data_IF_811241619217
#
_entry.id   IF_811241619217
#
_cell.length_a   1.000
_cell.length_b   1.000
_cell.length_c   1.000
_cell.angle_alpha   90.00
_cell.angle_beta   90.00
_cell.angle_gamma   90.00
#
_symmetry.space_group_name_H-M   'P 1'
#
loop_
_entity.id
_entity.type
_entity.pdbx_description
1 polymer ?
#
# COMPACT_ATOMS: atom_id res chain seq x y z
N UNK A 1 50.12 -36.59 -1.13
CA UNK A 1 51.21 -37.80 0.59
C UNK A 1 51.74 -36.55 0.90
N UNK A 2 51.75 -36.26 2.30
CA UNK A 2 52.33 -35.70 3.48
C UNK A 2 53.43 -34.93 3.10
N UNK A 3 53.57 -34.04 3.35
CA UNK A 3 54.08 -33.15 4.51
C UNK A 3 55.59 -33.14 4.72
N UNK A 4 56.39 -32.45 4.94
CA UNK A 4 57.25 -31.75 6.29
C UNK A 4 57.80 -30.58 6.32
N UNK A 5 57.25 -29.66 7.15
CA UNK A 5 58.22 -28.74 8.17
C UNK A 5 59.55 -28.27 7.95
N UNK A 6 59.62 -26.81 8.22
CA UNK A 6 60.30 -26.29 9.20
C UNK A 6 62.05 -26.11 9.26
N UNK A 7 62.52 -24.55 9.50
CA UNK A 7 63.42 -24.63 10.34
C UNK A 7 63.70 -23.07 10.86
N UNK A 8 63.58 -21.99 11.73
CA UNK A 8 64.16 -21.03 11.94
C UNK A 8 65.58 -20.90 12.54
N UNK A 9 66.29 -20.01 11.66
CA UNK A 9 67.69 -19.65 12.24
C UNK A 9 68.10 -17.97 12.49
N UNK A 10 67.85 -17.25 13.53
CA UNK A 10 68.33 -16.34 13.73
C UNK A 10 69.87 -15.53 13.21
N UNK A 11 69.63 -14.62 12.98
CA UNK A 11 71.17 -13.63 13.16
C UNK A 11 70.51 -12.54 13.16
N UNK A 12 71.89 -11.53 14.08
CA UNK A 12 71.96 -10.20 14.40
C UNK A 12 72.58 -9.79 13.63
N UNK A 13 72.33 -8.29 13.61
CA UNK A 13 72.86 -7.63 13.03
C UNK A 13 72.90 -5.90 12.55
N UNK A 14 73.27 -5.03 13.05
CA UNK A 14 73.03 -3.26 13.30
C UNK A 14 73.26 -2.73 12.11
N UNK A 15 72.19 -1.76 11.67
CA UNK A 15 72.78 -0.57 11.25
C UNK A 15 71.65 0.42 11.30
N UNK A 16 72.29 2.00 12.06
CA UNK A 16 71.82 2.67 12.14
C UNK A 16 70.54 3.67 11.11
N UNK A 17 69.51 3.93 11.35
CA UNK A 17 68.99 5.46 11.35
C UNK A 17 67.99 6.09 9.64
N UNK A 18 67.40 5.82 10.05
CA UNK A 18 66.31 7.38 9.58
C UNK A 18 64.75 6.85 9.95
N UNK A 19 63.94 7.55 10.66
CA UNK A 19 63.24 7.51 11.61
C UNK A 19 61.59 7.11 10.80
N UNK A 20 61.26 6.36 11.45
CA UNK A 20 59.94 5.94 11.66
C UNK A 20 58.52 6.77 12.10
N UNK A 21 58.48 7.14 10.81
CA UNK A 21 57.32 8.55 12.08
C UNK A 21 56.20 7.56 12.35
N UNK A 22 56.23 7.17 14.08
CA UNK A 22 54.98 7.43 14.44
C UNK A 22 54.17 7.98 14.14
N UNK A 23 53.46 7.46 13.28
CA UNK A 23 52.12 8.23 12.93
C UNK A 23 51.57 8.37 14.17
N UNK A 24 51.22 9.35 14.92
CA UNK A 24 50.57 10.27 16.17
C UNK A 24 48.76 10.30 15.64
N UNK A 25 48.33 8.90 15.55
CA UNK A 25 46.67 9.58 15.36
C UNK A 25 45.65 10.48 16.49
N UNK A 26 45.77 11.70 15.77
CA UNK A 26 45.50 12.07 16.05
C UNK A 26 43.72 11.64 16.35
N UNK A 27 43.08 12.01 17.70
CA UNK A 27 41.48 11.70 17.47
C UNK A 27 40.78 11.71 16.41
N UNK A 28 41.27 12.91 15.69
CA UNK A 28 40.16 12.74 14.65
C UNK A 28 40.36 11.58 13.49
N UNK A 29 41.68 11.18 13.14
CA UNK A 29 42.10 10.09 12.61
C UNK A 29 41.61 8.48 13.03
N UNK A 30 41.19 8.64 14.23
CA UNK A 30 40.32 7.27 15.34
C UNK A 30 39.12 7.46 14.67
N UNK A 31 38.42 8.45 15.05
CA UNK A 31 37.29 8.55 14.96
C UNK A 31 36.50 8.17 13.17
N UNK A 32 37.72 8.79 12.48
CA UNK A 32 37.21 8.29 11.09
C UNK A 32 37.27 7.35 10.54
N UNK A 33 38.24 6.61 11.06
CA UNK A 33 38.59 5.00 10.85
C UNK A 33 37.29 4.29 11.86
N UNK A 34 37.24 4.55 13.00
CA UNK A 34 36.10 3.88 13.44
C UNK A 34 34.61 4.09 13.21
N UNK A 35 34.14 4.56 12.20
CA UNK A 35 33.41 5.57 11.62
C UNK A 35 33.10 4.48 9.99
N UNK A 36 34.03 4.30 9.32
CA UNK A 36 34.82 3.45 7.75
C UNK A 36 34.56 2.16 8.80
N UNK A 37 34.94 1.39 9.88
CA UNK A 37 34.48 0.05 10.79
C UNK A 37 33.22 0.16 10.67
N UNK A 38 32.07 1.14 11.22
CA UNK A 38 31.23 0.76 11.61
C UNK A 38 30.38 0.48 10.51
N UNK A 39 30.65 1.74 9.12
CA UNK A 39 30.21 1.36 7.89
C UNK A 39 30.02 0.23 7.28
N UNK A 40 31.58 -0.73 7.22
CA UNK A 40 32.12 -1.88 6.61
C UNK A 40 31.04 -3.14 7.82
N UNK A 41 30.93 -2.95 8.63
CA UNK A 41 30.31 -4.05 9.34
C UNK A 41 28.81 -3.96 9.20
N UNK A 42 27.86 -2.73 8.72
CA UNK A 42 26.80 -2.23 8.52
C UNK A 42 26.33 -2.78 7.53
N UNK A 43 27.57 -2.73 6.15
CA UNK A 43 27.62 -3.16 4.81
C UNK A 43 27.42 -4.83 4.70
N UNK A 44 28.16 -6.06 5.97
CA UNK A 44 28.36 -7.30 5.89
C UNK A 44 27.37 -7.64 6.96
N UNK A 45 26.32 -6.83 7.50
CA UNK A 45 25.11 -7.35 8.16
C UNK A 45 23.91 -7.78 7.16
N UNK A 46 23.47 -9.23 7.02
CA UNK A 46 22.32 -8.98 7.37
C UNK A 46 20.71 -8.52 7.32
N UNK A 47 19.96 -7.43 6.46
CA UNK A 47 19.39 -6.93 7.30
C UNK A 47 18.01 -7.77 7.90
N UNK A 48 17.72 -6.86 8.76
CA UNK A 48 17.23 -7.76 10.09
C UNK A 48 15.77 -8.23 9.65
N UNK A 49 15.12 -9.27 10.00
CA UNK A 49 13.97 -9.88 9.64
C UNK A 49 12.89 -8.23 9.39
N UNK A 50 12.48 -7.37 10.48
CA UNK A 50 11.87 -6.14 10.15
C UNK A 50 12.71 -5.62 8.98
N UNK A 51 13.73 -5.19 8.90
CA UNK A 51 14.14 -4.43 7.45
C UNK A 51 13.66 -4.92 6.20
N UNK A 52 13.84 -6.23 6.16
CA UNK A 52 13.52 -7.42 5.48
C UNK A 52 11.57 -6.75 5.00
N UNK A 53 10.59 -6.94 6.01
CA UNK A 53 9.69 -6.87 5.88
C UNK A 53 9.11 -5.90 5.48
N UNK A 54 9.69 -4.60 6.37
CA UNK A 54 9.64 -3.06 5.37
C UNK A 54 9.62 -2.97 3.81
N UNK A 55 10.81 -3.81 3.56
CA UNK A 55 10.69 -3.47 2.56
C UNK A 55 9.40 -4.35 1.61
N UNK A 56 9.40 -5.35 1.78
CA UNK A 56 8.26 -6.06 1.18
C UNK A 56 6.75 -5.55 1.15
N UNK A 57 6.53 -4.72 2.50
CA UNK A 57 4.99 -3.82 2.58
C UNK A 57 5.65 -2.57 1.71
N UNK A 58 6.83 -1.97 1.28
CA UNK A 58 6.57 -0.83 0.04
C UNK A 58 6.66 -1.58 -1.00
N UNK A 59 7.16 -2.76 -1.62
CA UNK A 59 6.65 -3.43 -2.48
C UNK A 59 5.71 -3.42 -3.12
N UNK A 60 5.16 -4.60 -1.80
CA UNK A 60 3.46 -4.78 -2.16
C UNK A 60 2.26 -3.64 -2.42
N UNK A 61 2.64 -2.36 -1.26
CA UNK A 61 2.68 -1.58 -1.54
C UNK A 61 1.93 -0.99 -2.95
N UNK A 62 3.32 -0.87 -3.59
CA UNK A 62 3.41 0.04 -5.11
C UNK A 62 3.02 -1.35 -6.13
N UNK A 63 2.75 -2.39 -5.69
CA UNK A 63 2.38 -3.60 -6.42
C UNK A 63 0.86 -3.46 -7.13
N UNK A 64 0.23 -3.25 -5.94
CA UNK A 64 -0.97 -3.52 -5.57
C UNK A 64 -1.49 -2.01 -5.86
N UNK A 65 -0.91 -0.91 -6.63
CA UNK A 65 -1.30 0.43 -6.59
C UNK A 65 -2.13 1.51 -5.74
N UNK A 66 -1.37 0.91 -4.50
CA UNK A 66 -1.57 1.50 -2.99
C UNK A 66 -2.77 1.14 -2.58
N UNK A 67 -3.45 -0.32 -2.71
CA UNK A 67 -5.06 -0.46 -2.90
C UNK A 67 -4.66 -1.65 -1.67
N UNK A 68 -5.41 -1.80 -0.60
CA UNK A 68 -5.63 -2.88 -0.18
C UNK A 68 -5.92 -4.24 -0.62
N UNK A 69 -5.31 -5.68 -0.89
CA UNK A 69 -5.77 -6.70 -1.51
C UNK A 69 -7.06 -7.05 -1.21
N UNK A 70 -7.71 -6.98 0.00
CA UNK A 70 -9.14 -8.15 0.72
C UNK A 70 -10.17 -6.99 0.00
N UNK A 71 -10.30 -5.82 0.09
CA UNK A 71 -11.44 -4.69 0.03
C UNK A 71 -10.96 -3.56 -0.83
N UNK A 72 -9.64 -3.80 -1.65
CA UNK A 72 -9.60 -2.61 -2.64
C UNK A 72 -9.54 -0.95 -1.87
N UNK A 73 -9.66 -0.59 -1.22
CA UNK A 73 -9.65 0.88 -0.57
C UNK A 73 -8.53 1.11 -0.52
N UNK A 74 -7.90 2.40 -1.03
CA UNK A 74 -6.77 3.16 -0.20
C UNK A 74 -5.70 2.80 0.77
N UNK A 75 -4.84 2.26 0.36
CA UNK A 75 -4.17 2.42 1.76
C UNK A 75 -3.41 3.58 2.16
N UNK A 76 -3.15 4.19 3.88
CA UNK A 76 -2.25 5.39 4.57
C UNK A 76 -0.96 4.61 4.61
N UNK A 77 -0.24 5.35 4.32
CA UNK A 77 1.12 4.83 4.72
C UNK A 77 2.03 5.50 5.82
N UNK A 78 0.92 6.88 6.52
CA UNK A 78 1.93 6.86 7.60
C UNK A 78 1.34 6.44 9.05
N UNK A 79 3.04 5.80 9.29
CA UNK A 79 3.28 5.46 10.65
C UNK A 79 2.27 5.86 12.22
N UNK A 80 2.33 7.13 12.11
CA UNK A 80 2.09 7.57 12.74
C UNK A 80 0.26 7.08 13.19
N UNK A 81 -0.21 6.97 12.52
CA UNK A 81 -0.88 6.55 11.79
C UNK A 81 -1.86 4.91 11.80
N UNK A 82 -0.31 4.31 12.70
CA UNK A 82 -0.16 2.61 12.59
C UNK A 82 -1.83 1.71 12.31
N UNK A 83 -2.35 2.05 13.55
CA UNK A 83 -3.82 1.17 13.91
C UNK A 83 -5.28 2.07 13.28
N UNK A 84 -5.37 2.54 12.01
CA UNK A 84 -6.29 3.44 11.53
C UNK A 84 -6.72 2.23 10.30
N UNK A 85 -8.34 2.15 10.40
CA UNK A 85 -8.65 0.62 9.39
C UNK A 85 -8.24 0.94 8.27
N UNK A 86 -7.63 1.80 7.29
CA UNK A 86 -6.98 1.89 6.16
C UNK A 86 -5.55 1.87 6.41
N UNK A 87 -5.05 1.80 7.41
CA UNK A 87 -3.47 1.79 7.74
C UNK A 87 -2.82 0.89 6.93
N UNK A 88 -1.89 0.88 6.27
CA UNK A 88 -0.58 -0.36 5.73
C UNK A 88 -0.27 -1.41 6.43
N UNK A 89 -0.27 -2.23 6.53
CA UNK A 89 -0.18 -3.38 6.93
C UNK A 89 0.90 -4.41 6.04
N UNK A 90 1.78 -5.31 6.32
CA UNK A 90 1.76 -6.30 5.70
C UNK A 90 1.35 -7.82 6.37
N UNK A 91 0.23 -8.62 5.71
CA UNK A 91 -0.23 -9.80 6.06
C UNK A 91 0.51 -11.25 4.95
N UNK A 92 0.26 -12.26 5.60
CA UNK A 92 0.60 -13.21 5.04
C UNK A 92 -0.73 -14.29 4.59
N UNK A 93 -0.91 -14.42 3.23
CA UNK A 93 -2.14 -14.85 2.39
C UNK A 93 -2.27 -16.15 3.47
N UNK A 94 -1.23 -17.22 3.68
CA UNK A 94 -1.68 -18.31 4.51
C UNK A 94 -1.02 -18.09 5.96
N UNK A 95 -1.78 -18.39 7.45
CA UNK A 95 -1.19 -17.56 8.23
C UNK A 95 0.04 -18.56 8.08
N UNK A 96 1.02 -18.13 9.09
CA UNK A 96 2.30 -18.44 9.86
C UNK A 96 1.86 -19.61 10.73
N UNK A 97 0.65 -19.42 11.89
CA UNK A 97 0.06 -20.01 12.65
C UNK A 97 -0.14 -21.74 11.67
N UNK A 98 -0.84 -21.40 10.50
CA UNK A 98 -1.54 -22.80 10.38
C UNK A 98 0.04 -23.38 8.78
N UNK A 99 1.17 -22.58 9.27
CA UNK A 99 1.73 -22.93 8.19
C UNK A 99 2.79 -22.62 7.00
N UNK A 100 2.08 -21.33 6.63
CA UNK A 100 2.24 -20.72 5.80
C UNK A 100 3.45 -19.97 6.27
N UNK A 101 4.22 -19.89 5.04
CA UNK A 101 6.08 -19.69 4.90
C UNK A 101 5.94 -18.15 4.77
N UNK A 102 6.95 -17.80 5.78
CA UNK A 102 7.63 -16.14 6.06
C UNK A 102 8.47 -15.85 4.53
N UNK A 103 7.43 -15.57 3.49
CA UNK A 103 7.82 -15.38 1.60
C UNK A 103 7.48 -13.80 1.02
N UNK A 104 8.17 -13.39 0.71
CA UNK A 104 7.42 -12.13 -0.24
C UNK A 104 6.35 -12.59 -0.80
N UNK A 105 6.83 -13.96 -1.57
CA UNK A 105 5.40 -14.36 -2.29
C UNK A 105 3.85 -14.91 -1.82
N UNK A 106 4.44 -15.04 -0.17
CA UNK A 106 3.28 -15.31 1.12
C UNK A 106 2.73 -13.76 1.55
N UNK A 107 3.27 -13.29 1.09
CA UNK A 107 2.58 -11.39 2.05
C UNK A 107 2.90 -10.37 0.87
N UNK A 108 0.79 -9.80 1.37
CA UNK A 108 0.45 -8.89 0.52
C UNK A 108 0.41 -8.06 1.23
N UNK A 109 -0.02 -6.59 0.76
CA UNK A 109 -0.40 -5.10 1.28
C UNK A 109 -1.73 -5.02 2.04
N UNK A 110 -2.21 -4.87 3.01
CA UNK A 110 -3.57 -5.07 3.40
C UNK A 110 -3.92 -4.05 4.37
N UNK A 111 -5.05 -3.65 4.50
CA UNK A 111 -5.34 -2.37 5.39
C UNK A 111 -5.40 -3.08 6.81
N UNK A 112 -5.13 -2.31 7.62
CA UNK A 112 -5.08 -3.04 9.42
C UNK A 112 -6.56 -3.63 9.60
N UNK A 113 -8.06 -3.29 9.54
CA UNK A 113 -8.81 -3.78 9.25
C UNK A 113 -9.19 -4.58 8.81
N UNK A 114 -8.39 -4.93 7.62
CA UNK A 114 -8.74 -6.57 6.91
C UNK A 114 -7.84 -7.40 7.68
N UNK A 115 -6.64 -6.89 7.45
CA UNK A 115 -5.90 -7.85 8.11
C UNK A 115 -6.11 -8.43 9.57
N UNK A 116 -6.42 -7.89 10.61
CA UNK A 116 -6.83 -7.89 11.82
C UNK A 116 -8.55 -8.98 11.92
N UNK A 117 -8.97 -8.96 10.66
CA UNK A 117 -10.22 -9.47 10.14
C UNK A 117 -10.11 -11.05 9.94
N UNK A 118 -8.86 -11.20 9.00
CA UNK A 118 -8.31 -11.93 8.38
C UNK A 118 -7.91 -12.95 9.33
N UNK A 119 -7.02 -12.51 10.33
CA UNK A 119 -6.44 -13.08 11.57
C UNK A 119 -5.74 -14.56 11.07
N UNK A 120 -6.92 -15.30 11.55
CA UNK A 120 -5.78 -17.38 10.72
C UNK A 120 -6.76 -17.61 9.74
N UNK A 121 -7.66 -17.36 9.72
CA UNK A 121 -8.42 -17.74 8.04
C UNK A 121 -7.76 -17.10 6.68
N UNK A 122 -7.67 -18.45 5.89
CA UNK A 122 -6.98 -18.56 5.06
C UNK A 122 -7.99 -17.54 3.62
N UNK A 123 -7.52 -17.52 1.93
CA UNK A 123 -7.91 -16.52 1.96
C UNK A 123 -9.16 -16.93 1.08
N UNK A 124 -9.26 -18.56 1.16
CA UNK A 124 -11.00 -18.88 0.81
C UNK A 124 -11.80 -18.60 1.92
N UNK A 125 -12.05 -18.64 3.03
CA UNK A 125 -12.53 -18.42 4.14
C UNK A 125 -12.79 -16.92 4.63
N UNK A 126 -11.66 -16.17 3.98
CA UNK A 126 -11.66 -14.28 3.93
C UNK A 126 -12.49 -14.17 3.12
N UNK A 127 -12.48 -14.62 1.98
CA UNK A 127 -12.66 -14.20 0.56
C UNK A 127 -14.41 -13.95 0.49
N UNK A 128 -15.19 -14.68 1.16
CA UNK A 128 -16.63 -14.28 1.94
C UNK A 128 -17.07 -13.16 3.12
N UNK A 129 -16.07 -12.99 3.92
CA UNK A 129 -15.83 -12.82 5.28
C UNK A 129 -16.62 -11.22 5.25
N UNK A 130 -18.01 -11.16 6.13
CA UNK A 130 -18.66 -10.09 6.17
C UNK A 130 -17.72 -8.62 6.60
N UNK A 131 -16.90 -8.48 7.05
CA UNK A 131 -15.87 -7.12 6.93
C UNK A 131 -15.22 -7.12 5.79
N UNK A 132 -15.09 -7.94 5.30
CA UNK A 132 -14.27 -8.00 3.75
C UNK A 132 -15.24 -7.63 3.02
N UNK A 133 -16.36 -7.93 2.79
CA UNK A 133 -17.69 -7.58 1.61
C UNK A 133 -18.12 -6.42 2.00
N UNK A 134 -17.92 -5.81 3.37
CA UNK A 134 -18.92 -4.70 3.57
C UNK A 134 -17.76 -3.63 3.00
N UNK A 135 -16.41 -3.71 3.25
CA UNK A 135 -15.36 -2.93 2.84
C UNK A 135 -15.25 -2.85 1.19
N UNK A 136 -15.37 -3.86 0.76
CA UNK A 136 -15.28 -4.20 -0.85
C UNK A 136 -16.86 -3.16 -1.78
N UNK A 137 -17.86 -3.59 -1.00
CA UNK A 137 -18.84 -2.91 -1.29
C UNK A 137 -18.80 -0.98 -1.04
N UNK A 138 -18.35 -0.58 0.28
CA UNK A 138 -17.45 0.74 0.49
C UNK A 138 -16.75 1.17 -0.56
N UNK A 139 -16.26 0.40 -1.00
CA UNK A 139 -14.61 0.85 -1.76
C UNK A 139 -15.44 1.03 -3.56
N UNK A 140 -16.75 0.35 -3.46
CA UNK A 140 -16.92 0.43 -4.75
C UNK A 140 -18.55 0.89 -5.01
N UNK A 141 -18.71 2.09 -4.06
CA UNK A 141 -20.02 2.89 -3.49
C UNK A 141 -19.45 3.88 -3.68
N UNK A 142 -20.26 5.45 -4.77
CA UNK A 142 -19.90 6.54 -4.75
C UNK A 142 -20.00 6.92 -3.92
N UNK A 143 -19.44 8.39 -3.34
CA UNK A 143 -20.14 9.25 -2.00
C UNK A 143 -21.40 9.29 -1.71
N UNK A 144 -21.72 9.81 -0.31
CA UNK A 144 -23.17 10.02 -0.16
C UNK A 144 -23.69 11.35 -0.99
N UNK A 145 -22.76 11.64 -0.53
CA UNK A 145 -22.74 13.21 -1.12
C UNK A 145 -21.25 13.34 -2.42
N UNK A 146 -21.38 14.48 -3.59
CA UNK A 146 -20.72 14.67 -4.03
C UNK A 146 -20.61 15.84 -5.10
N UNK A 147 -19.82 16.80 -5.16
CA UNK A 147 -20.11 17.91 -6.45
C UNK A 147 -18.99 18.32 -7.58
N UNK A 148 -19.09 18.20 -8.56
CA UNK A 148 -18.58 18.93 -9.51
C UNK A 148 -17.91 19.83 -9.42
N UNK A 149 -18.33 21.03 -8.55
CA UNK A 149 -17.49 22.01 -8.15
C UNK A 149 -16.11 21.68 -6.99
N UNK A 150 -15.14 22.64 -7.81
CA UNK A 150 -13.65 21.62 -6.78
C UNK A 150 -13.45 22.60 -5.79
N UNK A 151 -14.08 24.13 -5.36
CA UNK A 151 -14.60 24.46 -4.19
C UNK A 151 -15.56 24.18 -3.31
N UNK A 152 -15.93 23.09 -3.37
CA UNK A 152 -16.84 22.43 -2.63
C UNK A 152 -16.29 21.74 -1.28
N UNK A 153 -16.95 21.36 -0.57
CA UNK A 153 -15.94 20.65 0.73
C UNK A 153 -16.55 19.20 0.16
N UNK A 154 -17.36 19.22 -0.59
CA UNK A 154 -17.97 17.49 -1.17
C UNK A 154 -17.44 17.73 -2.71
N UNK A 155 -16.34 17.82 -2.84
CA UNK A 155 -15.49 17.75 -4.02
C UNK A 155 -14.57 16.77 -3.91
N UNK A 156 -14.44 15.77 -4.86
CA UNK A 156 -13.71 14.46 -4.86
C UNK A 156 -13.25 14.25 -6.58
N UNK A 157 -12.25 14.33 -6.87
CA UNK A 157 -11.65 14.33 -8.14
C UNK A 157 -11.51 12.62 -8.13
N UNK A 158 -11.23 12.31 -7.24
CA UNK A 158 -10.78 10.30 -6.98
C UNK A 158 -12.49 10.00 -7.39
N UNK A 159 -13.34 10.53 -7.15
CA UNK A 159 -15.02 9.63 -7.12
C UNK A 159 -15.49 9.90 -8.78
N UNK A 160 -14.87 11.45 -8.77
CA UNK A 160 -15.44 12.24 -10.18
C UNK A 160 -15.02 11.13 -11.36
N UNK A 161 -13.42 10.96 -11.35
CA UNK A 161 -12.46 10.34 -12.44
C UNK A 161 -13.23 9.16 -12.72
N UNK A 162 -13.96 8.45 -11.26
CA UNK A 162 -14.61 6.72 -11.65
C UNK A 162 -15.99 6.90 -12.26
N UNK A 163 -16.41 8.13 -13.04
CA UNK A 163 -17.73 8.77 -13.47
C UNK A 163 -18.50 7.81 -13.04
N UNK A 164 -19.39 8.59 -11.39
CA UNK A 164 -20.23 8.64 -10.85
C UNK A 164 -21.70 8.78 -11.82
N UNK A 165 -22.46 7.65 -11.79
CA UNK A 165 -23.89 7.71 -12.77
C UNK A 165 -25.25 7.86 -11.30
N UNK A 166 -25.83 8.65 -11.54
CA UNK A 166 -26.65 9.27 -10.65
C UNK A 166 -27.82 9.28 -11.37
N UNK A 167 -28.74 8.11 -10.29
CA UNK A 167 -29.97 7.89 -10.82
C UNK A 167 -31.37 8.90 -9.53
N UNK A 168 -32.18 9.97 -10.32
CA UNK A 168 -33.07 10.84 -9.61
C UNK A 168 -34.70 10.51 -10.38
N UNK A 169 -35.18 10.05 -9.07
CA UNK A 169 -36.43 9.05 -9.50
C UNK A 169 -36.92 8.12 -10.16
N UNK A 170 -35.84 7.31 -10.01
CA UNK A 170 -35.76 6.37 -11.25
C UNK A 170 -34.86 6.54 -12.72
N UNK A 171 -34.74 7.59 -12.92
CA UNK A 171 -33.72 8.11 -14.57
C UNK A 171 -32.78 8.31 -14.16
N UNK A 172 -31.42 8.31 -15.05
CA UNK A 172 -30.40 8.29 -15.15
C UNK A 172 -30.66 10.25 -15.29
N UNK A 173 -29.42 10.54 -14.42
CA UNK A 173 -29.32 12.47 -14.94
C UNK A 173 -27.91 12.63 -14.96
N UNK A 174 -27.14 12.87 -16.54
CA UNK A 174 -26.10 13.46 -16.31
C UNK A 174 -25.62 14.97 -16.13
N UNK A 175 -26.55 15.73 -15.97
CA UNK A 175 -26.58 17.33 -15.75
C UNK A 175 -26.57 17.82 -14.49
N UNK A 176 -26.21 16.68 -13.63
CA UNK A 176 -26.12 16.71 -12.00
C UNK A 176 -24.78 17.41 -11.53
N UNK A 177 -24.71 18.61 -11.06
CA UNK A 177 -24.10 19.07 -10.53
C UNK A 177 -23.46 18.72 -8.91
N UNK A 178 -24.00 18.66 -8.15
CA UNK A 178 -23.92 18.37 -6.73
C UNK A 178 -25.30 16.99 -6.48
N UNK A 179 -25.00 16.14 -6.09
CA UNK A 179 -26.06 15.18 -5.06
C UNK A 179 -26.35 14.62 -3.53
N UNK A 180 -27.00 14.96 -3.03
CA UNK A 180 -27.13 13.76 -1.34
C UNK A 180 -27.79 13.43 -1.55
N UNK A 181 -27.77 11.62 -1.32
CA UNK A 181 -28.58 10.63 -1.15
C UNK A 181 -29.26 10.57 -0.21
N UNK A 182 -28.47 11.13 1.45
CA UNK A 182 -29.38 11.46 2.64
C UNK A 182 -30.36 12.47 2.68
N UNK A 183 -29.66 13.37 2.16
CA UNK A 183 -30.92 14.92 2.34
C UNK A 183 -31.49 14.74 0.76
N UNK A 184 -31.65 13.62 0.01
CA UNK A 184 -32.28 13.29 -0.87
C UNK A 184 -32.79 14.46 -2.15
N UNK A 185 -31.91 14.92 -2.57
CA UNK A 185 -31.75 16.14 -3.75
C UNK A 185 -30.63 16.47 -4.32
N UNK A 186 -30.69 16.57 -5.71
CA UNK A 186 -29.98 16.70 -6.74
C UNK A 186 -29.64 18.49 -7.03
N UNK A 187 -28.68 18.81 -7.32
CA UNK A 187 -28.13 20.54 -7.47
C UNK A 187 -28.17 20.35 -9.28
N UNK A 188 -29.00 20.95 -10.27
CA UNK A 188 -29.25 20.70 -11.77
C UNK A 188 -29.32 22.63 -12.40
N UNK A 189 -28.53 22.19 -13.60
CA UNK A 189 -29.07 23.55 -14.10
C UNK A 189 -30.60 24.14 -14.06
N UNK A 190 -30.69 25.30 -13.94
CA UNK A 190 -32.29 25.92 -14.19
C UNK A 190 -32.64 26.41 -15.85
N UNK A 191 -32.69 25.27 -16.03
CA UNK A 191 -32.40 25.07 -18.09
C UNK A 191 -31.66 26.04 -18.58
N UNK A 192 -31.71 27.48 -19.38
CA UNK A 192 -30.45 27.79 -20.36
C UNK A 192 -30.11 29.14 -19.37
N UNK A 193 -30.89 29.02 -18.09
CA UNK A 193 -30.54 30.91 -17.57
C UNK A 193 -29.00 30.56 -17.15
N UNK A 194 -28.81 32.16 -16.63
CA UNK A 194 -27.27 32.25 -16.68
C UNK A 194 -27.55 33.32 -15.21
N UNK A 195 -26.79 33.10 -13.89
CA UNK A 195 -26.68 34.21 -13.15
C UNK A 195 -25.65 35.58 -13.59
N UNK A 196 -25.33 36.64 -12.51
CA UNK A 196 -24.48 37.89 -13.03
C UNK A 196 -23.93 37.62 -13.94
N UNK A 197 -22.80 36.48 -13.23
CA UNK A 197 -21.55 35.94 -13.54
C UNK A 197 -21.34 34.99 -14.62
N UNK A 198 -22.52 34.70 -15.36
CA UNK A 198 -22.66 33.75 -16.71
C UNK A 198 -22.64 32.86 -16.39
N UNK A 199 -22.65 32.13 -15.58
CA UNK A 199 -22.85 30.64 -14.52
C UNK A 199 -24.03 30.27 -14.86
N UNK A 200 -24.25 28.91 -14.90
CA UNK A 200 -25.66 28.66 -15.03
C UNK A 200 -26.29 28.45 -13.48
N UNK A 201 -27.70 28.89 -13.91
CA UNK A 201 -28.18 29.31 -12.66
C UNK A 201 -28.88 27.59 -12.01
N UNK A 202 -28.14 27.36 -10.49
CA UNK A 202 -28.53 25.82 -10.76
C UNK A 202 -30.11 25.82 -9.43
N UNK A 203 -30.63 24.65 -9.17
CA UNK A 203 -32.20 24.60 -8.86
C UNK A 203 -32.11 23.18 -7.94
N UNK A 204 -32.36 23.14 -6.74
CA UNK A 204 -32.51 21.66 -5.93
C UNK A 204 -34.45 20.98 -6.32
N UNK A 205 -33.61 19.79 -6.84
CA UNK A 205 -34.73 18.92 -6.76
C UNK A 205 -34.45 17.54 -5.77
N UNK A 206 -35.75 17.76 -4.95
CA UNK A 206 -36.07 16.45 -3.93
C UNK A 206 -36.57 15.67 -4.56
N UNK A 207 -36.17 13.87 -4.42
CA UNK A 207 -36.69 12.95 -4.77
C UNK A 207 -35.23 11.91 -3.87
N UNK A 208 -36.00 10.79 -4.55
CA UNK A 208 -35.26 8.89 -4.22
C UNK A 208 -34.15 9.23 -4.97
N UNK A 209 -32.83 9.08 -4.68
CA UNK A 209 -31.48 9.09 -5.55
C UNK A 209 -30.97 7.93 -5.17
N UNK A 210 -30.06 7.37 -5.95
CA UNK A 210 -29.49 6.24 -6.39
C UNK A 210 -27.91 6.74 -6.93
N UNK A 211 -27.23 6.16 -6.44
CA UNK A 211 -25.95 6.59 -7.37
C UNK A 211 -25.01 5.41 -7.47
N UNK A 212 -24.46 5.35 -8.68
CA UNK A 212 -23.46 3.82 -8.94
C UNK A 212 -22.63 4.40 -9.74
N UNK A 213 -20.65 3.75 -9.64
CA UNK A 213 -20.08 3.73 -10.58
C UNK A 213 -20.42 2.90 -11.33
N UNK A 214 -20.05 3.05 -12.83
CA UNK A 214 -19.90 1.99 -13.99
C UNK A 214 -19.42 0.95 -13.59
N UNK A 215 -20.27 -0.20 -13.87
CA UNK A 215 -19.77 -1.59 -13.60
C UNK A 215 -18.22 -2.05 -13.68
N UNK A 216 -17.46 -1.53 -13.45
CA UNK A 216 -15.91 -2.11 -13.59
C UNK A 216 -16.39 -3.34 -12.68
N UNK A 217 -16.90 -3.56 -11.52
CA UNK A 217 -17.62 -5.12 -10.77
C UNK A 217 -18.02 -6.09 -11.62
N UNK A 218 -18.74 -5.82 -12.53
CA UNK A 218 -19.16 -7.25 -13.84
C UNK A 218 -17.84 -6.86 -14.85
N UNK A 219 -17.62 -5.91 -15.31
CA UNK A 219 -16.31 -6.41 -15.99
C UNK A 219 -14.81 -6.91 -15.81
N UNK A 220 -14.55 -6.58 -14.13
CA UNK A 220 -13.46 -7.15 -13.34
C UNK A 220 -14.21 -9.03 -12.84
N UNK A 221 -14.84 -9.06 -12.81
CA UNK A 221 -15.68 -10.62 -12.38
C UNK A 221 -15.42 -11.44 -13.93
N UNK A 222 -16.06 -10.47 -15.22
CA UNK A 222 -15.78 -11.10 -16.25
C UNK A 222 -14.54 -11.27 -16.86
N UNK A 223 -13.76 -10.43 -16.62
CA UNK A 223 -12.22 -10.38 -17.31
C UNK A 223 -11.01 -11.55 -15.93
N UNK A 224 -11.70 -11.73 -15.22
CA UNK A 224 -11.34 -12.80 -14.26
C UNK A 224 -10.23 -12.14 -13.04
N UNK A 225 -9.82 -10.53 -13.23
CA UNK A 225 -9.14 -9.85 -12.68
C UNK A 225 -9.54 -9.53 -11.12
N UNK A 226 -9.79 -10.60 -10.20
CA UNK A 226 -9.20 -10.48 -8.94
C UNK A 226 -7.68 -10.40 -9.00
N UNK A 227 -7.47 -8.65 -8.71
CA UNK A 227 -6.38 -9.08 -9.07
C UNK A 227 -5.04 -9.41 -7.91
N UNK A 228 -5.23 -10.74 -7.25
CA UNK A 228 -4.11 -11.53 -6.76
C UNK A 228 -3.29 -11.66 -7.88
N UNK A 229 -1.92 -10.51 -7.31
CA UNK A 229 -0.42 -11.13 -7.91
C UNK A 229 -0.79 -12.61 -8.40
N UNK A 230 -0.23 -13.24 -9.52
CA UNK A 230 -0.03 -14.44 -9.48
C UNK A 230 1.08 -14.70 -8.57
N UNK A 231 0.52 -15.32 -7.50
CA UNK A 231 1.65 -16.42 -6.73
C UNK A 231 2.41 -17.28 -7.69
N UNK A 232 3.57 -17.46 -7.62
CA UNK A 232 4.50 -18.18 -8.04
C UNK A 232 4.38 -19.48 -8.29
N UNK A 233 4.18 -19.74 -9.06
CA UNK A 233 4.01 -21.46 -9.15
C UNK A 233 4.66 -22.30 -8.48
N UNK A 234 5.94 -22.10 -8.00
CA UNK A 234 6.55 -22.67 -6.88
C UNK A 234 5.99 -23.04 -6.06
N UNK A 235 4.74 -22.17 -5.43
CA UNK A 235 4.56 -23.06 -4.16
C UNK A 235 3.14 -23.88 -4.04
N UNK A 236 2.80 -23.94 -5.11
CA UNK A 236 1.23 -25.06 -4.88
C UNK A 236 1.87 -26.53 -5.35
N UNK A 237 3.36 -27.11 -5.30
CA UNK A 237 3.67 -28.18 -5.12
C UNK A 237 3.85 -28.72 -3.85
N UNK A 238 3.71 -28.24 -2.68
CA UNK A 238 3.67 -28.36 -1.48
C UNK A 238 2.97 -29.09 -0.86
N UNK A 239 1.50 -29.42 -1.45
CA UNK A 239 0.40 -29.83 -0.94
C UNK A 239 0.00 -31.36 -1.41
N UNK A 240 0.91 -32.44 -1.10
CA UNK A 240 0.92 -33.79 -2.02
C UNK A 240 0.84 -34.59 -0.93
#
# INVERSE_FOLDING_TARGET
MACSSVKMASKSGCAQGQGDVLEDWTDANRKAWEIEQAWSLLEQSSPTVYAMRNGWRQQRYEQQGGRCLYCRQHLIRSEALAKIPNSLTLDHVIPLAKGGPDTFDNTVAACHACNQAKGMLDLGEFSTHPIRLQRLTAANTPPERLSADEKSPYYSKAALDREVRVFFNERERFDVHEYSVTEKWILVPAGKSKNRFGQPLLIKLWGHIRVQYPSELDDLLRAGALDFPPMSAASLEQGG
#
